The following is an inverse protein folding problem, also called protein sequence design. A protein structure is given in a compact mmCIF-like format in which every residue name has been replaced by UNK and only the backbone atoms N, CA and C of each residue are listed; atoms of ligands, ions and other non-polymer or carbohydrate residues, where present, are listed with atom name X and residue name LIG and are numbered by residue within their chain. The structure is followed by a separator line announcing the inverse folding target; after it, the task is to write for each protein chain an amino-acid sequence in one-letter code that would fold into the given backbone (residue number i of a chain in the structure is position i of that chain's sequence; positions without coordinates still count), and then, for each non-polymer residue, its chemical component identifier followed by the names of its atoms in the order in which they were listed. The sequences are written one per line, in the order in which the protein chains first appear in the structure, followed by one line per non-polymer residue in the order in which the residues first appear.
data_IF_526898478962
#
_entry.id   IF_526898478962
#
_cell.length_a   1.000
_cell.length_b   1.000
_cell.length_c   1.000
_cell.angle_alpha   90.00
_cell.angle_beta   90.00
_cell.angle_gamma   90.00
#
_symmetry.space_group_name_H-M   'P 1'
#
loop_
_entity.id
_entity.type
_entity.pdbx_description
1 polymer ?
#
# COMPACT_ATOMS: atom_id res chain seq x y z
N UNK A 1 0.59 -4.13 -4.41
CA UNK A 1 -0.95 -4.44 -3.63
C UNK A 1 -0.19 -5.88 -2.90
N UNK A 2 -0.36 -5.89 -1.38
CA UNK A 2 0.33 -7.28 -0.79
C UNK A 2 -0.71 -8.33 -1.35
N UNK A 3 0.16 -9.83 -1.58
CA UNK A 3 -0.18 -10.84 -1.60
C UNK A 3 -0.40 -11.81 -0.23
N UNK A 4 -1.18 -12.68 -0.15
CA UNK A 4 -0.94 -12.98 1.42
C UNK A 4 0.09 -14.10 1.91
N UNK A 5 1.18 -14.14 0.99
CA UNK A 5 2.80 -14.46 1.38
C UNK A 5 3.35 -13.45 2.02
N UNK A 6 4.05 -14.19 3.16
CA UNK A 6 5.17 -13.63 4.30
C UNK A 6 6.54 -14.07 3.63
N UNK A 7 7.05 -13.14 3.95
CA UNK A 7 8.63 -13.37 3.44
C UNK A 7 9.42 -14.96 4.27
N UNK A 8 9.90 -15.38 3.52
CA UNK A 8 10.36 -16.46 4.25
C UNK A 8 11.49 -16.56 5.25
N UNK A 9 11.63 -17.48 6.46
CA UNK A 9 11.87 -16.95 7.39
C UNK A 9 13.76 -17.15 7.65
N UNK A 10 14.02 -15.83 7.77
CA UNK A 10 15.75 -15.82 8.27
C UNK A 10 16.45 -14.90 6.63
N UNK A 11 15.09 -14.30 5.80
CA UNK A 11 15.20 -13.95 4.87
C UNK A 11 15.20 -11.96 5.35
N UNK A 12 15.61 -11.27 4.65
CA UNK A 12 14.92 -9.77 4.94
C UNK A 12 15.02 -9.11 3.51
N UNK A 13 13.70 -8.86 3.01
CA UNK A 13 13.44 -8.01 1.94
C UNK A 13 13.79 -6.29 1.99
N UNK A 14 14.18 -5.90 1.37
CA UNK A 14 14.63 -4.17 1.40
C UNK A 14 13.51 -3.75 0.03
N UNK A 15 12.43 -3.23 0.71
CA UNK A 15 12.19 -2.61 -1.21
C UNK A 15 12.23 -0.99 -0.72
N UNK A 16 12.19 0.00 -1.98
CA UNK A 16 12.28 1.13 -2.09
C UNK A 16 10.56 0.95 -2.95
N UNK A 17 10.22 1.90 -2.59
CA UNK A 17 8.55 2.30 -3.35
C UNK A 17 8.59 3.71 -3.41
N UNK A 18 8.49 4.54 -4.96
CA UNK A 18 8.92 5.78 -5.24
C UNK A 18 7.40 6.07 -6.06
N UNK A 19 6.64 7.00 -5.45
CA UNK A 19 5.79 7.25 -5.86
C UNK A 19 5.50 9.00 -6.52
N UNK A 20 5.15 9.21 -7.97
CA UNK A 20 5.12 10.80 -8.46
C UNK A 20 3.75 11.50 -8.86
N UNK A 21 3.33 12.14 -8.25
CA UNK A 21 1.88 12.51 -8.51
C UNK A 21 2.23 13.64 -9.55
N UNK A 22 1.72 13.35 -10.50
CA UNK A 22 1.60 14.37 -11.82
C UNK A 22 1.15 15.56 -11.61
N UNK A 23 -0.53 15.23 -11.20
CA UNK A 23 -1.45 15.76 -11.52
C UNK A 23 -2.12 15.71 -10.09
N UNK A 24 -2.08 16.45 -8.94
CA UNK A 24 -2.79 16.31 -7.58
C UNK A 24 -3.23 17.77 -7.20
N UNK A 25 -3.22 17.89 -5.66
CA UNK A 25 -3.66 19.15 -5.27
C UNK A 25 -2.78 19.81 -5.26
N UNK A 26 -3.22 20.97 -5.86
CA UNK A 26 -2.02 22.29 -5.95
C UNK A 26 -1.89 23.04 -4.69
N UNK A 27 -3.02 23.55 -3.93
CA UNK A 27 -3.21 24.32 -2.86
C UNK A 27 -2.86 23.03 -1.54
N UNK A 28 -2.73 24.20 -0.28
CA UNK A 28 -2.92 23.31 0.95
C UNK A 28 -3.67 23.28 1.45
N UNK A 29 -3.90 21.51 1.70
CA UNK A 29 -5.29 21.11 2.48
C UNK A 29 -6.06 22.15 3.72
N UNK A 30 -7.00 22.19 3.78
CA UNK A 30 -7.80 22.88 4.76
C UNK A 30 -7.46 22.23 5.92
N UNK A 31 -6.53 21.16 6.22
CA UNK A 31 -6.22 20.80 7.52
C UNK A 31 -4.79 20.63 7.72
N UNK A 32 -4.14 21.72 6.86
CA UNK A 32 -2.53 21.82 6.77
C UNK A 32 -1.76 21.27 6.06
N UNK A 33 -2.13 20.34 5.37
CA UNK A 33 -1.20 19.38 4.76
C UNK A 33 -0.69 19.80 3.48
N UNK A 34 0.58 19.92 3.08
CA UNK A 34 0.95 20.21 1.83
C UNK A 34 0.60 19.36 0.45
N UNK A 35 0.85 20.60 -0.17
CA UNK A 35 0.20 19.96 -1.64
C UNK A 35 0.57 18.67 -2.30
N UNK A 36 0.02 17.95 -3.45
CA UNK A 36 0.27 16.37 -3.83
C UNK A 36 0.92 16.84 -4.95
N UNK A 37 0.69 17.81 -5.83
CA UNK A 37 0.92 18.24 -7.39
C UNK A 37 2.18 18.44 -7.12
N UNK A 38 2.86 17.90 -8.38
CA UNK A 38 4.22 17.16 -8.86
C UNK A 38 5.18 16.84 -7.38
N UNK A 39 4.01 16.35 -5.93
CA UNK A 39 4.97 15.75 -5.01
C UNK A 39 5.60 14.22 -5.49
N UNK A 40 6.66 14.09 -4.63
CA UNK A 40 7.22 12.91 -4.97
C UNK A 40 7.62 11.88 -3.62
N UNK A 41 7.01 10.63 -3.32
CA UNK A 41 6.70 10.16 -2.37
C UNK A 41 8.01 9.12 -2.56
N UNK A 42 8.89 8.73 -1.44
CA UNK A 42 9.50 7.35 -1.42
C UNK A 42 9.30 6.93 -0.16
N UNK A 43 9.46 5.16 0.22
CA UNK A 43 9.40 4.52 1.16
C UNK A 43 10.27 3.53 0.92
N UNK A 44 11.24 3.56 1.92
CA UNK A 44 11.74 2.59 2.47
C UNK A 44 11.01 1.70 3.20
N UNK A 45 10.98 0.53 2.93
CA UNK A 45 10.51 -0.65 3.83
C UNK A 45 11.68 -1.95 4.01
N UNK A 46 11.51 -2.17 4.96
CA UNK A 46 12.29 -3.59 5.58
C UNK A 46 11.51 -4.39 6.24
N UNK A 47 11.49 -5.31 5.54
CA UNK A 47 10.38 -6.65 6.66
C UNK A 47 11.39 -7.92 6.43
N UNK A 48 11.03 -8.23 7.21
CA UNK A 48 12.13 -9.93 8.10
C UNK A 48 11.06 -10.58 8.53
N UNK A 49 11.02 -11.88 8.09
CA UNK A 49 10.62 -13.25 8.14
C UNK A 49 11.34 -13.67 9.57
N UNK A 50 10.13 -14.40 10.78
CA UNK A 50 11.16 -14.85 11.36
C UNK A 50 10.10 -16.30 11.51
N UNK A 51 9.40 -16.87 10.65
CA UNK A 51 9.27 -18.05 10.70
C UNK A 51 8.34 -18.44 9.15
N UNK A 52 8.03 -19.72 8.92
CA UNK A 52 6.84 -19.63 7.53
C UNK A 52 5.42 -18.91 7.51
N UNK A 53 5.02 -18.19 8.65
CA UNK A 53 3.81 -17.64 8.79
C UNK A 53 3.83 -16.09 9.27
N UNK A 54 4.91 -16.11 10.16
CA UNK A 54 5.25 -14.13 10.37
C UNK A 54 6.31 -13.79 10.00
N UNK A 55 6.10 -11.88 9.82
CA UNK A 55 6.93 -10.90 9.26
C UNK A 55 6.51 -10.09 10.27
N UNK A 56 7.92 -9.04 10.09
CA UNK A 56 7.46 -7.84 11.02
C UNK A 56 8.51 -6.89 9.39
N UNK A 57 7.46 -5.88 9.34
CA UNK A 57 8.19 -5.00 8.38
C UNK A 57 8.13 -3.75 9.14
N UNK A 58 9.09 -2.52 8.82
CA UNK A 58 9.82 -1.36 8.92
C UNK A 58 9.42 -0.24 8.07
N UNK A 59 8.69 0.80 7.96
CA UNK A 59 8.73 1.75 7.21
C UNK A 59 8.97 2.85 7.57
N UNK A 60 9.89 3.56 6.60
CA UNK A 60 10.61 5.02 6.14
C UNK A 60 9.78 5.58 5.32
N UNK A 61 8.72 6.69 5.68
CA UNK A 61 8.42 7.57 4.07
C UNK A 61 9.32 9.00 4.20
N UNK A 62 9.20 9.54 3.35
CA UNK A 62 9.75 10.68 3.05
C UNK A 62 9.13 11.37 2.02
N UNK A 63 9.05 12.39 1.75
CA UNK A 63 8.47 13.77 0.14
C UNK A 63 9.19 14.43 0.19
N UNK A 64 9.43 14.71 -1.10
CA UNK A 64 9.86 15.54 -1.62
C UNK A 64 8.35 16.39 -2.34
N UNK A 65 8.04 17.43 -1.75
CA UNK A 65 6.76 18.24 -2.34
C UNK A 65 7.23 19.88 -3.45
N UNK A 66 6.43 19.76 -4.51
CA UNK A 66 7.24 20.59 -5.96
C UNK A 66 7.57 21.72 -5.12
N UNK A 67 9.15 22.12 -5.32
CA UNK A 67 9.94 23.33 -5.47
C UNK A 67 10.43 23.14 -3.40
N UNK A 68 10.32 21.95 -3.08
CA UNK A 68 11.06 21.28 -1.88
C UNK A 68 11.81 20.79 -1.77
N UNK A 69 12.85 20.56 -0.83
CA UNK A 69 13.52 19.23 -0.22
C UNK A 69 13.14 18.37 -0.38
N UNK A 70 13.67 17.02 0.02
CA UNK A 70 13.14 15.61 0.64
C UNK A 70 13.73 15.74 2.20
N UNK A 71 11.68 15.50 2.41
CA UNK A 71 11.90 16.06 4.06
C UNK A 71 11.30 14.40 4.71
N UNK A 72 11.75 13.96 5.94
CA UNK A 72 10.78 12.91 6.86
C UNK A 72 9.63 13.22 7.01
N UNK A 73 8.59 12.40 6.98
CA UNK A 73 7.29 12.13 6.66
C UNK A 73 6.73 11.49 8.21
N UNK A 74 7.25 10.50 8.48
CA UNK A 74 7.00 9.75 9.12
C UNK A 74 7.31 8.12 9.35
N UNK A 75 7.21 7.06 10.03
CA UNK A 75 7.09 5.74 10.64
C UNK A 75 6.28 4.99 10.80
N UNK A 76 5.94 3.62 10.36
CA UNK A 76 4.79 2.60 10.95
C UNK A 76 6.11 1.03 10.71
N UNK A 77 5.33 0.20 11.76
CA UNK A 77 5.53 -0.56 11.85
C UNK A 77 4.55 -1.55 11.64
N UNK A 78 4.96 -3.15 10.89
CA UNK A 78 3.76 -3.79 10.19
C UNK A 78 4.36 -4.82 10.52
N UNK A 79 3.77 -5.45 12.00
CA UNK A 79 3.50 -6.90 11.70
C UNK A 79 2.53 -7.57 11.10
N UNK A 80 2.71 -8.48 10.57
CA UNK A 80 1.90 -9.89 9.64
C UNK A 80 1.60 -10.74 10.27
N UNK A 81 1.18 -11.92 9.77
CA UNK A 81 0.58 -13.43 9.98
C UNK A 81 0.07 -14.07 9.12
N UNK A 82 0.53 -14.90 8.34
CA UNK A 82 -0.64 -15.85 7.05
C UNK A 82 -0.99 -16.96 8.16
N UNK A 83 -2.11 -17.48 7.33
CA UNK A 83 -2.37 -19.10 7.57
C UNK A 83 -1.49 -19.91 6.92
N UNK A 84 -0.79 -21.63 7.54
CA UNK A 84 -0.61 -22.01 7.51
C UNK A 84 -0.56 -22.59 6.18
N UNK A 85 0.52 -23.23 5.29
CA UNK A 85 -0.20 -24.25 4.18
C UNK A 85 -0.78 -25.54 4.52
N UNK A 86 -0.29 -25.90 5.80
CA UNK A 86 -0.56 -27.16 6.13
C UNK A 86 -2.08 -27.35 6.44
N UNK A 87 -3.18 -26.17 6.72
CA UNK A 87 -4.79 -26.37 6.73
C UNK A 87 -4.88 -26.65 5.29
N UNK A 88 -4.18 -26.37 4.26
CA UNK A 88 -4.86 -26.80 3.10
C UNK A 88 -6.09 -26.07 2.61
N UNK A 89 -6.07 -24.65 2.83
CA UNK A 89 -6.99 -23.81 2.54
C UNK A 89 -6.93 -23.46 0.87
N UNK A 90 -8.20 -23.85 0.48
CA UNK A 90 -7.95 -23.23 -1.25
C UNK A 90 -7.28 -21.66 -1.75
N UNK A 91 -7.36 -20.94 -0.68
CA UNK A 91 -6.91 -19.48 -1.26
C UNK A 91 -6.10 -19.41 -0.04
N UNK A 92 -4.52 -18.62 0.04
CA UNK A 92 -3.78 -17.73 0.62
C UNK A 92 -4.74 -16.71 1.66
N UNK A 93 -4.48 -16.62 2.90
CA UNK A 93 -5.17 -15.63 3.98
C UNK A 93 -3.79 -15.20 4.67
N UNK A 94 -3.78 -13.87 4.98
CA UNK A 94 -2.84 -13.36 5.96
C UNK A 94 -3.44 -12.29 6.57
N UNK A 95 -3.62 -11.91 7.64
CA UNK A 95 -3.71 -10.91 8.32
C UNK A 95 -2.36 -9.73 8.66
N UNK A 96 -2.46 -8.61 8.14
CA UNK A 96 -1.49 -7.32 7.89
C UNK A 96 -2.25 -5.95 9.46
N UNK A 97 -1.29 -5.84 10.25
CA UNK A 97 -1.54 -4.72 11.17
C UNK A 97 -0.65 -3.80 11.07
N UNK A 98 -0.72 -2.83 11.01
CA UNK A 98 0.07 -1.26 10.90
C UNK A 98 -0.15 -0.05 12.07
N UNK A 99 0.82 0.27 12.53
CA UNK A 99 0.74 1.11 13.19
C UNK A 99 2.05 1.96 13.12
N UNK A 100 1.64 3.62 12.91
CA UNK A 100 2.22 4.50 12.55
C UNK A 100 2.34 5.81 12.86
N UNK A 101 3.17 6.80 12.97
CA UNK A 101 3.64 8.44 13.11
C UNK A 101 3.60 8.83 11.43
N UNK A 102 2.92 9.70 11.91
CA UNK A 102 3.18 10.71 10.39
C UNK A 102 3.11 12.31 10.90
N UNK A 103 4.05 13.28 10.62
CA UNK A 103 3.98 14.66 10.87
C UNK A 103 2.48 15.17 10.34
N UNK A 104 2.50 16.29 11.10
CA UNK A 104 1.20 16.99 11.03
C UNK A 104 1.07 17.59 9.46
N UNK A 105 1.95 18.19 9.10
CA UNK A 105 2.03 18.84 7.54
C UNK A 105 1.52 17.61 6.71
N UNK A 106 1.82 16.52 6.61
CA UNK A 106 1.33 15.35 6.00
C UNK A 106 0.28 14.91 5.75
N UNK A 107 0.23 14.56 7.04
CA UNK A 107 -1.51 14.22 7.28
C UNK A 107 -1.60 14.66 8.65
N UNK A 108 -3.14 15.23 8.71
CA UNK A 108 -3.64 15.80 9.85
C UNK A 108 -3.72 14.56 11.02
N UNK A 109 -3.66 13.66 10.97
CA UNK A 109 -4.08 12.40 11.52
C UNK A 109 -2.75 11.48 11.87
N UNK A 110 -1.79 12.24 13.04
CA UNK A 110 -0.30 12.04 13.19
C UNK A 110 -0.27 10.56 13.59
N UNK A 111 -1.14 9.94 14.51
CA UNK A 111 -1.28 8.43 14.42
C UNK A 111 -2.17 7.66 14.06
N UNK A 112 -1.99 6.69 13.62
CA UNK A 112 -3.09 6.08 13.05
C UNK A 112 -3.03 4.24 13.39
N UNK A 113 -3.64 3.63 12.57
CA UNK A 113 -3.82 2.18 12.82
C UNK A 113 -4.46 1.39 11.50
N UNK A 114 -3.96 0.49 11.01
CA UNK A 114 -4.60 -0.24 10.23
C UNK A 114 -4.70 -1.58 10.28
N UNK A 115 -5.95 -2.18 10.03
CA UNK A 115 -6.16 -3.97 9.91
C UNK A 115 -6.73 -4.32 8.20
N UNK A 116 -5.30 -4.73 7.77
CA UNK A 116 -5.70 -5.83 6.33
C UNK A 116 -5.74 -7.08 6.74
N UNK A 117 -6.95 -7.34 6.42
CA UNK A 117 -7.02 -8.46 5.88
C UNK A 117 -6.70 -9.04 4.57
N UNK A 118 -5.65 -9.70 4.41
CA UNK A 118 -5.60 -9.90 2.59
C UNK A 118 -6.02 -11.78 2.25
N UNK A 119 -6.48 -12.06 1.33
CA UNK A 119 -7.07 -12.71 0.78
C UNK A 119 -6.76 -13.13 -0.75
N UNK A 120 -5.88 -13.89 -1.37
CA UNK A 120 -5.53 -14.17 -2.16
C UNK A 120 -5.41 -15.75 -3.08
N UNK A 121 -5.89 -15.67 -4.87
CA UNK A 121 -5.46 -16.84 -5.07
C UNK A 121 -5.29 -16.64 -6.31
N UNK A 122 -4.30 -17.83 -6.82
CA UNK A 122 -3.58 -18.51 -8.42
C UNK A 122 -4.84 -19.26 -9.13
N UNK A 123 -4.88 -18.59 -10.17
CA UNK A 123 -6.26 -19.37 -11.02
C UNK A 123 -5.84 -19.41 -12.51
N UNK A 124 -4.77 -20.71 -12.49
CA UNK A 124 -4.18 -20.60 -13.59
C UNK A 124 -3.10 -19.99 -14.11
N UNK A 125 -3.42 -18.52 -14.89
CA UNK A 125 -2.45 -17.55 -14.94
C UNK A 125 -2.98 -16.32 -14.71
N UNK A 126 -3.98 -16.29 -13.42
CA UNK A 126 -4.51 -15.28 -13.43
C UNK A 126 -4.06 -15.64 -12.20
N UNK A 127 -3.56 -14.07 -11.18
CA UNK A 127 -3.47 -13.85 -9.69
C UNK A 127 -4.98 -12.89 -9.14
N UNK A 128 -5.49 -13.03 -7.86
CA UNK A 128 -6.48 -12.35 -7.83
C UNK A 128 -5.90 -11.95 -6.30
N UNK A 129 -5.99 -10.61 -5.86
CA UNK A 129 -5.57 -10.57 -4.35
C UNK A 129 -6.93 -9.79 -3.94
N UNK A 130 -7.87 -9.72 -3.15
CA UNK A 130 -8.22 -8.56 -2.10
C UNK A 130 -8.00 -8.22 -0.61
N UNK A 131 -7.84 -7.13 -0.54
CA UNK A 131 -7.05 -6.33 1.01
C UNK A 131 -8.10 -5.67 0.94
N UNK A 132 -9.25 -6.17 2.01
CA UNK A 132 -10.57 -5.27 2.36
C UNK A 132 -9.28 -4.18 3.84
N UNK A 133 -9.09 -2.88 3.69
CA UNK A 133 -8.74 -2.17 5.10
C UNK A 133 -9.61 -1.33 5.95
N UNK A 134 -9.28 -1.77 6.86
CA UNK A 134 -9.68 -1.16 7.79
C UNK A 134 -8.88 -0.01 8.83
N UNK A 135 -9.06 0.98 8.97
CA UNK A 135 -8.03 2.60 9.13
C UNK A 135 -8.69 3.20 10.22
N UNK A 136 -7.90 3.33 11.53
CA UNK A 136 -8.17 3.80 12.62
C UNK A 136 -7.32 5.37 12.53
N UNK A 137 -7.62 6.96 12.68
CA UNK A 137 -6.75 7.33 13.44
C UNK A 137 -6.91 7.24 15.28
N UNK A 138 -5.58 7.25 15.15
CA UNK A 138 -5.20 7.10 17.25
C UNK A 138 -4.97 8.91 17.73
N UNK A 139 -4.70 9.72 16.81
CA UNK A 139 -4.59 10.95 17.31
C UNK A 139 -4.66 11.85 16.54
N UNK A 140 -5.62 12.85 16.29
CA UNK A 140 -5.66 13.97 15.20
C UNK A 140 -7.21 14.34 15.33
N UNK A 141 -8.00 15.02 14.14
CA UNK A 141 -9.08 15.34 14.29
C UNK A 141 -10.12 14.12 13.84
N UNK A 142 -9.70 13.21 12.93
CA UNK A 142 -10.90 11.83 13.18
C UNK A 142 -10.51 11.22 14.16
N UNK A 143 -9.80 11.43 15.11
CA UNK A 143 -9.77 9.94 16.37
C UNK A 143 -10.73 9.63 16.83
N UNK A 144 -11.77 10.47 16.80
CA UNK A 144 -13.09 10.00 17.27
C UNK A 144 -13.90 9.38 16.72
N UNK A 145 -13.75 9.36 14.55
CA UNK A 145 -14.42 8.33 14.24
C UNK A 145 -14.24 7.27 13.93
N UNK A 146 -15.24 6.66 13.43
CA UNK A 146 -15.59 5.08 13.11
C UNK A 146 -14.04 4.54 11.87
N UNK A 147 -13.40 3.31 12.22
CA UNK A 147 -12.83 3.05 11.16
C UNK A 147 -12.95 3.10 9.82
N UNK A 148 -11.89 3.60 9.22
CA UNK A 148 -12.62 4.11 7.43
C UNK A 148 -12.50 2.90 6.71
N UNK A 149 -13.42 2.80 5.59
CA UNK A 149 -13.04 1.38 4.69
C UNK A 149 -12.70 1.61 3.45
N UNK A 150 -11.33 0.83 3.12
CA UNK A 150 -10.27 0.77 2.21
C UNK A 150 -10.14 -0.49 1.34
N UNK A 151 -11.47 -0.78 0.61
CA UNK A 151 -11.47 -1.86 -0.17
C UNK A 151 -9.94 -1.54 -1.45
N UNK A 152 -9.36 -2.65 -1.63
CA UNK A 152 -8.49 -2.92 -2.61
C UNK A 152 -8.61 -4.11 -3.32
N UNK A 153 -8.63 -4.33 -4.52
CA UNK A 153 -7.79 -5.39 -5.37
C UNK A 153 -6.97 -5.27 -6.18
N UNK A 154 -6.74 -6.66 -6.96
CA UNK A 154 -5.39 -6.72 -7.68
C UNK A 154 -5.62 -7.95 -8.61
N UNK A 155 -5.89 -7.73 -9.70
CA UNK A 155 -6.10 -8.48 -10.77
C UNK A 155 -5.13 -8.65 -11.26
N UNK A 156 -4.08 -9.46 -11.28
CA UNK A 156 -3.03 -10.01 -12.19
C UNK A 156 -2.91 -11.04 -13.44
N UNK A 157 -2.51 -11.36 -14.72
CA UNK A 157 -2.16 -11.90 -15.47
C UNK A 157 -0.84 -11.84 -16.10
N UNK A 158 -0.36 -13.60 -15.92
CA UNK A 158 0.98 -13.89 -16.50
C UNK A 158 1.29 -13.73 -18.04
N UNK A 159 1.77 -12.87 -18.22
CA UNK A 159 1.69 -12.93 -19.94
C UNK A 159 2.82 -13.74 -20.49
N UNK A 160 3.80 -13.70 -19.41
CA UNK A 160 4.92 -14.77 -19.65
C UNK A 160 5.51 -15.54 -18.31
N UNK A 161 6.69 -16.21 -18.24
CA UNK A 161 6.91 -16.71 -16.81
C UNK A 161 7.68 -15.44 -16.02
N UNK A 162 7.81 -14.56 -16.88
CA UNK A 162 8.72 -13.36 -16.00
C UNK A 162 7.97 -11.89 -16.24
N UNK A 163 6.58 -11.85 -16.68
CA UNK A 163 6.11 -10.83 -17.36
C UNK A 163 4.87 -10.97 -16.59
N UNK A 164 3.93 -10.37 -15.59
CA UNK A 164 2.71 -10.14 -14.61
C UNK A 164 2.43 -9.07 -15.26
N UNK A 165 0.95 -8.37 -16.21
CA UNK A 165 -0.16 -7.74 -15.92
C UNK A 165 -0.91 -7.46 -14.90
N UNK A 166 -1.30 -6.19 -14.18
CA UNK A 166 -1.79 -6.24 -13.67
C UNK A 166 -3.13 -4.70 -13.48
N UNK A 167 -4.23 -5.41 -13.59
CA UNK A 167 -5.14 -3.84 -13.01
C UNK A 167 -5.15 -4.29 -11.23
N UNK A 168 -4.59 -2.59 -10.57
CA UNK A 168 -4.94 -2.65 -9.30
C UNK A 168 -5.75 -1.32 -8.62
N UNK A 169 -7.21 -1.52 -8.14
CA UNK A 169 -7.86 -0.48 -7.74
C UNK A 169 -7.33 -0.46 -5.91
N UNK A 170 -7.46 0.60 -5.72
CA UNK A 170 -7.91 1.37 -4.10
C UNK A 170 -8.71 2.29 -4.36
N UNK A 171 -9.78 1.71 -2.88
CA UNK A 171 -10.73 2.97 -2.13
C UNK A 171 -10.68 3.59 -1.08
N UNK A 172 -11.21 4.69 -1.34
CA UNK A 172 -11.75 5.21 0.16
C UNK A 172 -12.90 5.15 0.00
N UNK A 173 -13.83 4.76 0.99
CA UNK A 173 -15.34 4.80 0.55
C UNK A 173 -16.10 5.47 1.97
N UNK A 174 -15.38 6.24 2.81
CA UNK A 174 -15.81 6.70 3.68
C UNK A 174 -15.38 5.78 5.26
N UNK A 175 -16.64 5.41 6.02
CA UNK A 175 -16.36 4.78 7.34
C UNK A 175 -16.92 3.40 7.16
N UNK A 176 -16.79 2.50 8.27
CA UNK A 176 -17.91 1.35 8.35
C UNK A 176 -19.24 1.69 8.67
N UNK A 177 -18.94 3.21 9.19
CA UNK A 177 -20.46 3.80 10.62
C UNK A 177 -20.92 4.26 9.12
N UNK A 178 -20.48 5.12 8.31
CA UNK A 178 -21.07 6.47 7.16
C UNK A 178 -20.00 6.22 5.72
N UNK A 179 -20.73 5.81 5.03
CA UNK A 179 -20.23 5.41 3.10
C UNK A 179 -20.91 6.69 2.82
N UNK A 180 -19.59 7.51 2.37
CA UNK A 180 -19.49 8.88 1.65
C UNK A 180 -20.10 9.06 0.25
N UNK A 181 -20.97 9.87 -0.39
CA UNK A 181 -21.37 10.57 -1.56
C UNK A 181 -19.82 9.89 -2.73
N UNK A 182 -20.46 9.80 -3.40
CA UNK A 182 -19.32 9.38 -4.69
C UNK A 182 -18.00 9.69 -4.81
N UNK A 183 -18.67 11.21 -5.09
CA UNK A 183 -17.62 12.68 -5.51
C UNK A 183 -16.99 12.96 -4.21
N UNK A 184 -16.80 12.23 -2.85
CA UNK A 184 -15.89 12.25 -1.98
C UNK A 184 -15.06 10.82 -1.57
N UNK A 185 -15.76 10.28 -2.29
CA UNK A 185 -14.58 8.71 -1.91
C UNK A 185 -13.61 8.91 -3.10
N UNK A 186 -12.31 8.60 -2.43
CA UNK A 186 -11.49 8.60 -3.71
C UNK A 186 -11.16 6.92 -4.24
N UNK A 187 -11.38 6.73 -5.39
CA UNK A 187 -11.25 5.80 -6.09
C UNK A 187 -10.06 5.72 -7.29
N UNK A 188 -8.85 5.28 -7.11
CA UNK A 188 -7.94 4.92 -7.84
C UNK A 188 -7.83 3.60 -8.71
N UNK A 189 -7.23 3.99 -9.90
CA UNK A 189 -7.00 2.69 -10.87
C UNK A 189 -5.72 2.98 -11.39
N UNK A 190 -4.88 2.03 -10.87
CA UNK A 190 -3.62 1.60 -12.04
C UNK A 190 -3.32 0.36 -12.78
N UNK A 191 -2.95 0.51 -13.76
CA UNK A 191 -2.51 -0.49 -14.78
C UNK A 191 -0.84 -0.50 -13.97
N UNK A 192 -0.57 -2.37 -14.17
CA UNK A 192 1.25 -2.54 -13.36
C UNK A 192 1.41 -3.09 -14.35
N UNK A 193 2.98 -3.46 -14.51
CA UNK A 193 3.62 -4.21 -14.73
C UNK A 193 4.41 -5.01 -13.71
N UNK A 194 4.49 -6.02 -13.45
CA UNK A 194 5.78 -6.91 -12.46
C UNK A 194 6.32 -7.85 -13.64
N UNK A 195 7.51 -7.20 -12.86
CA UNK A 195 8.73 -8.27 -13.69
C UNK A 195 9.00 -8.93 -12.57
N UNK A 196 9.53 -10.42 -12.70
CA UNK A 196 10.51 -11.54 -12.45
C UNK A 196 11.88 -11.67 -12.60
N UNK A 197 12.71 -10.41 -11.88
CA UNK A 197 14.50 -10.54 -12.05
C UNK A 197 15.08 -11.52 -11.30
N UNK A 198 14.61 -12.48 -10.92
CA UNK A 198 14.60 -13.70 -10.48
C UNK A 198 14.91 -13.85 -8.98
N UNK A 199 15.06 -14.99 -8.52
CA UNK A 199 14.70 -14.66 -7.17
C UNK A 199 15.06 -13.88 -5.79
N UNK A 200 16.20 -13.15 -6.10
CA UNK A 200 16.26 -11.80 -5.23
C UNK A 200 15.64 -10.87 -5.27
N UNK A 201 15.35 -10.21 -6.37
CA UNK A 201 14.68 -9.03 -6.98
C UNK A 201 13.10 -9.14 -7.08
N UNK A 202 12.87 -8.52 -7.11
CA UNK A 202 11.18 -7.70 -7.85
C UNK A 202 10.96 -6.42 -8.10
N UNK A 203 10.77 -6.41 -9.01
CA UNK A 203 9.93 -4.49 -9.84
C UNK A 203 8.29 -5.07 -10.27
N UNK A 204 8.26 -4.06 -9.58
CA UNK A 204 6.49 -3.35 -10.34
C UNK A 204 6.78 -1.89 -10.44
N UNK A 205 6.08 -2.13 -11.82
CA UNK A 205 5.64 0.18 -12.03
C UNK A 205 4.20 -0.16 -12.18
N UNK A 206 4.10 1.24 -12.51
CA UNK A 206 2.22 1.28 -12.38
C UNK A 206 2.14 2.85 -12.90
N UNK A 207 1.00 2.66 -13.75
CA UNK A 207 0.59 4.17 -13.87
C UNK A 207 -0.89 4.09 -13.40
N UNK A 208 -1.16 5.23 -12.78
CA UNK A 208 -2.32 5.12 -11.96
C UNK A 208 -3.61 6.72 -12.52
N UNK A 209 -4.99 6.66 -12.00
CA UNK A 209 -5.38 7.57 -11.78
C UNK A 209 -6.32 7.47 -11.46
N UNK A 210 -7.06 9.03 -10.29
CA UNK A 210 -8.46 8.62 -9.20
C UNK A 210 -9.38 9.10 -10.70
N UNK A 211 -10.36 7.50 -10.40
CA UNK A 211 -11.57 8.17 -10.98
C UNK A 211 -12.94 9.26 -10.85
N UNK A 212 -12.41 9.82 -9.09
CA UNK A 212 -13.18 10.47 -8.47
C UNK A 212 -12.74 11.46 -8.63
N UNK A 213 -13.09 12.93 -8.16
CA UNK A 213 -12.95 13.82 -8.02
C UNK A 213 -11.73 14.18 -7.02
N UNK A 214 -12.12 13.21 -5.67
CA UNK A 214 -10.98 13.38 -4.40
C UNK A 214 -9.59 13.02 -4.14
N UNK A 215 -9.74 11.88 -5.53
CA UNK A 215 -8.13 11.43 -5.82
C UNK A 215 -7.22 12.34 -6.37
N UNK A 216 -6.05 12.33 -6.51
CA UNK A 216 -4.81 12.42 -7.28
C UNK A 216 -4.61 12.32 -8.70
N UNK A 217 -4.71 12.61 -9.66
CA UNK A 217 -4.55 11.87 -10.67
C UNK A 217 -3.65 11.88 -11.26
N UNK A 218 -3.31 11.05 -12.39
CA UNK A 218 -1.91 10.66 -13.26
C UNK A 218 -1.03 10.63 -12.41
N UNK A 219 -0.66 9.42 -11.74
CA UNK A 219 0.19 9.29 -10.58
C UNK A 219 1.25 7.70 -11.60
N UNK A 220 2.48 7.81 -10.80
CA UNK A 220 3.57 6.69 -11.16
C UNK A 220 3.80 6.33 -9.85
N UNK A 221 3.95 4.80 -10.17
CA UNK A 221 4.35 4.34 -8.85
C UNK A 221 5.47 2.68 -9.52
N UNK A 222 6.32 2.83 -8.43
CA UNK A 222 7.73 2.09 -8.59
C UNK A 222 7.69 1.31 -7.36
N UNK A 223 7.46 0.06 -7.81
CA UNK A 223 8.48 -0.67 -6.52
C UNK A 223 9.84 -1.44 -6.87
N UNK A 224 11.30 -1.56 -5.99
CA UNK A 224 11.69 -1.99 -6.52
C UNK A 224 12.20 -3.02 -5.09
N UNK A 225 12.54 -3.88 -4.96
CA UNK A 225 12.57 -4.73 -3.81
C UNK A 225 13.58 -5.99 -3.79
N UNK A 226 14.50 -6.18 -3.10
CA UNK A 226 15.56 -7.14 -3.32
C UNK A 226 15.74 -8.22 -1.60
N UNK A 227 15.38 -9.14 -1.79
CA UNK A 227 15.75 -10.31 -0.69
C UNK A 227 17.02 -10.39 -0.36
N UNK A 228 17.56 -10.63 0.96
CA UNK A 228 19.04 -10.61 1.54
C UNK A 228 18.48 -11.73 2.38
N UNK A 229 19.59 -12.97 2.65
CA UNK A 229 19.46 -13.73 3.28
C UNK A 229 18.81 -15.50 3.11
N UNK A 230 19.09 -15.99 3.70
CA UNK A 230 19.09 -17.82 3.45
C UNK A 230 17.87 -18.09 4.23
#
# INVERSE_FOLDING_TARGET
MYGAETVPRGVTMFELHSNYTINGRRVVSDAGELPTYHAWHETVEITHGFNAWSELGFYWFMSKPDGQGLQWVGTHLRPRVRAPESWGWPVGVSISQEIGYARARFSADTWTYELRPIIDKDIGRWYISLNPVLGKSLRGPNSSAAFDFTPNVNVGYDLTKRVNLAVEYYGLTGTIKRVEPIAEQEHQLFGVVNLDLGPAWEFNLGYGTALTGAGDKKLIKMILGRRVGK
#
